data_IF_310940193566
#
_entry.id   IF_310940193566
#
_cell.length_a   1.000
_cell.length_b   1.000
_cell.length_c   1.000
_cell.angle_alpha   90.00
_cell.angle_beta   90.00
_cell.angle_gamma   90.00
#
_symmetry.space_group_name_H-M   'P 1'
#
loop_
_entity.id
_entity.type
_entity.pdbx_description
1 polymer ?
#
# COMPACT_ATOMS: atom_id res chain seq x y z
N UNK A 1 -2.57 -4.04 0.82
CA UNK A 1 -1.84 -4.13 2.39
C UNK A 1 -1.06 -5.14 2.83
N UNK A 2 -0.10 -5.81 2.41
CA UNK A 2 0.62 -7.58 2.30
C UNK A 2 0.85 -7.51 3.88
N UNK A 3 -0.31 -7.61 4.85
CA UNK A 3 -0.52 -7.71 6.59
C UNK A 3 1.26 -7.82 6.67
N UNK A 4 1.94 -7.61 6.08
CA UNK A 4 3.50 -7.73 6.86
C UNK A 4 4.25 -8.72 6.57
N UNK A 5 3.29 -9.72 5.61
CA UNK A 5 3.70 -11.26 5.37
C UNK A 5 5.57 -10.67 4.80
N UNK A 6 5.31 -9.82 3.82
CA UNK A 6 5.99 -9.62 2.76
C UNK A 6 7.37 -9.04 3.50
N UNK A 7 7.29 -8.29 4.58
CA UNK A 7 8.38 -8.32 5.21
C UNK A 7 9.03 -9.16 6.04
N UNK A 8 8.41 -9.74 6.51
CA UNK A 8 8.78 -11.30 7.47
C UNK A 8 9.43 -11.94 6.66
N UNK A 9 9.36 -12.20 5.15
CA UNK A 9 9.77 -12.99 4.99
C UNK A 9 10.87 -12.61 3.54
N UNK A 10 10.89 -11.19 3.66
CA UNK A 10 12.34 -10.78 3.45
C UNK A 10 13.46 -10.50 4.60
N UNK A 11 12.75 -10.49 5.89
CA UNK A 11 13.87 -10.49 6.52
C UNK A 11 14.52 -12.13 6.54
N UNK A 12 13.63 -13.51 6.30
CA UNK A 12 14.50 -14.57 6.58
C UNK A 12 14.81 -15.20 5.09
N UNK A 13 14.90 -14.32 3.85
CA UNK A 13 15.62 -14.44 2.70
C UNK A 13 16.77 -13.51 2.72
N UNK A 14 17.43 -12.44 3.68
CA UNK A 14 19.13 -11.90 3.38
C UNK A 14 20.00 -12.63 3.77
N UNK A 15 19.87 -13.78 4.61
CA UNK A 15 20.61 -14.73 5.19
C UNK A 15 21.22 -15.87 3.72
N UNK A 16 19.89 -16.44 3.57
CA UNK A 16 20.24 -17.12 2.15
C UNK A 16 20.69 -16.38 1.35
N UNK A 17 20.40 -15.46 0.55
CA UNK A 17 20.74 -14.29 -0.08
C UNK A 17 22.09 -14.25 -0.73
N UNK A 18 22.84 -13.53 1.37
CA UNK A 18 24.02 -13.27 1.60
C UNK A 18 25.44 -14.93 1.00
N UNK A 19 24.86 -15.97 1.17
CA UNK A 19 25.36 -17.11 1.02
C UNK A 19 24.88 -17.89 0.14
N UNK A 20 24.01 -17.11 -1.04
CA UNK A 20 23.63 -17.98 -2.45
C UNK A 20 22.79 -18.76 -2.40
N UNK A 21 21.92 -19.43 -1.17
CA UNK A 21 21.76 -20.46 -0.95
C UNK A 21 20.31 -20.87 -1.89
N UNK A 22 20.07 -20.77 -2.87
CA UNK A 22 19.27 -21.19 -3.87
C UNK A 22 18.13 -22.07 -3.16
N UNK A 23 18.46 -23.11 -2.76
CA UNK A 23 17.29 -24.40 -2.50
C UNK A 23 16.83 -23.28 -1.05
N UNK A 24 17.28 -23.07 -0.46
CA UNK A 24 16.75 -22.14 1.13
C UNK A 24 15.83 -20.82 -0.04
N UNK A 25 16.08 -20.21 -0.39
CA UNK A 25 15.28 -19.51 -1.25
C UNK A 25 14.15 -19.79 -1.87
N UNK A 26 14.34 -20.69 -2.56
CA UNK A 26 13.11 -21.50 -3.09
C UNK A 26 11.68 -22.32 -2.18
N UNK A 27 12.50 -22.93 -1.12
CA UNK A 27 11.65 -22.84 -0.03
C UNK A 27 10.88 -22.13 0.36
N UNK A 28 12.10 -20.49 1.06
CA UNK A 28 11.06 -19.84 1.64
C UNK A 28 9.48 -18.68 0.58
N UNK A 29 10.14 -19.04 -0.98
CA UNK A 29 9.42 -18.52 -1.90
C UNK A 29 8.18 -19.32 -1.77
N UNK A 30 8.43 -20.51 -1.99
CA UNK A 30 7.50 -21.66 -2.10
C UNK A 30 6.07 -21.24 -0.90
N UNK A 31 6.88 -21.31 0.41
CA UNK A 31 6.02 -21.19 1.83
C UNK A 31 5.24 -19.81 1.76
N UNK A 32 5.84 -18.58 0.97
CA UNK A 32 5.57 -17.19 0.62
C UNK A 32 4.28 -17.02 -0.37
N UNK A 33 4.23 -18.00 -1.43
CA UNK A 33 3.45 -18.11 -2.41
C UNK A 33 2.17 -19.35 -1.59
N UNK A 34 2.12 -20.15 -0.97
CA UNK A 34 1.04 -20.75 -0.12
C UNK A 34 0.57 -20.09 0.62
N UNK A 35 1.03 -19.07 1.44
CA UNK A 35 0.72 -18.42 2.49
C UNK A 35 -0.46 -17.63 1.65
N UNK A 36 0.03 -16.51 0.87
CA UNK A 36 -0.24 -15.72 -0.35
C UNK A 36 -1.55 -15.95 -0.86
N UNK A 37 -1.81 -17.17 -1.16
CA UNK A 37 -2.47 -18.00 -2.00
C UNK A 37 -4.16 -18.26 -1.20
N UNK A 38 -3.80 -18.61 0.36
CA UNK A 38 -4.52 -18.77 0.75
C UNK A 38 -5.04 -17.77 1.73
N UNK A 39 -4.26 -16.29 1.89
CA UNK A 39 -4.91 -15.16 1.97
C UNK A 39 -5.74 -14.61 0.87
N UNK A 40 -5.40 -14.77 -0.20
CA UNK A 40 -6.09 -14.35 -1.53
C UNK A 40 -7.80 -15.00 -1.15
N UNK A 41 -7.75 -16.03 -1.12
CA UNK A 41 -8.79 -16.83 -1.32
C UNK A 41 -9.61 -16.52 -0.40
N UNK A 42 -9.17 -16.28 1.16
CA UNK A 42 -9.82 -15.45 2.06
C UNK A 42 -10.55 -13.92 1.44
N UNK A 43 -9.29 -13.24 1.63
CA UNK A 43 -9.87 -12.07 0.93
C UNK A 43 -10.96 -11.95 0.09
N UNK A 44 -10.94 -12.59 -1.50
CA UNK A 44 -11.57 -13.25 -2.41
C UNK A 44 -13.35 -14.27 -1.56
N UNK A 45 -13.14 -14.78 -0.48
CA UNK A 45 -14.57 -15.58 -0.19
C UNK A 45 -15.10 -14.04 0.63
N UNK A 46 -14.14 -13.12 1.59
CA UNK A 46 -14.80 -12.00 2.04
C UNK A 46 -15.01 -11.17 1.68
N UNK A 47 -14.90 -10.57 0.16
CA UNK A 47 -15.27 -9.67 -0.52
C UNK A 47 -16.57 -10.10 -1.54
N UNK A 48 -16.74 -11.48 -1.89
CA UNK A 48 -18.29 -11.91 -2.19
C UNK A 48 -18.94 -12.00 -0.56
N UNK A 49 -18.71 -12.33 0.44
CA UNK A 49 -19.78 -12.12 1.01
C UNK A 49 -20.36 -10.81 1.38
N UNK A 50 -19.24 -9.41 1.53
CA UNK A 50 -19.33 -8.06 1.60
C UNK A 50 -20.07 -7.74 0.50
N UNK A 51 -20.23 -8.18 -0.85
CA UNK A 51 -20.61 -7.83 -2.20
C UNK A 51 -22.60 -8.36 -1.71
N UNK A 52 -22.99 -9.51 -1.04
CA UNK A 52 -24.31 -10.18 -0.56
C UNK A 52 -25.14 -8.43 -0.01
N UNK A 53 -24.07 -8.19 1.06
CA UNK A 53 -24.91 -6.91 1.51
C UNK A 53 -24.85 -5.41 1.09
N UNK A 54 -24.51 -5.03 0.10
CA UNK A 54 -24.85 -4.06 -0.77
C UNK A 54 -25.97 -3.00 -0.97
N UNK A 55 -26.77 -4.12 -1.22
CA UNK A 55 -28.18 -3.48 -0.98
C UNK A 55 -28.33 -3.07 0.47
N UNK A 56 -28.25 -3.54 1.31
CA UNK A 56 -28.51 -2.78 2.46
C UNK A 56 -27.58 -1.85 2.60
N UNK A 57 -26.22 -1.87 2.13
CA UNK A 57 -25.33 -1.02 2.73
C UNK A 57 -25.30 0.49 1.41
N UNK A 58 -25.68 0.36 0.39
CA UNK A 58 -25.72 1.24 -0.28
C UNK A 58 -27.34 1.95 -0.99
N UNK A 59 -28.36 1.52 0.06
CA UNK A 59 -29.73 1.58 -0.14
C UNK A 59 -30.11 3.22 -0.53
N UNK A 60 -29.35 4.02 0.28
CA UNK A 60 -29.45 5.50 -0.03
C UNK A 60 -28.39 6.18 -0.99
N UNK A 61 -27.47 5.32 -1.88
CA UNK A 61 -26.87 5.88 -2.71
C UNK A 61 -27.97 6.00 -4.49
N UNK A 62 -27.54 7.35 -4.92
CA UNK A 62 -27.60 7.23 -6.39
C UNK A 62 -27.50 6.80 -7.43
N UNK A 63 -26.34 6.19 -7.15
CA UNK A 63 -25.57 4.68 -8.09
C UNK A 63 -26.63 3.92 -8.08
N UNK A 64 -26.65 3.44 -9.97
CA UNK A 64 -27.06 2.12 -9.89
C UNK A 64 -26.07 1.06 -9.56
N UNK A 65 -26.87 0.07 -8.78
CA UNK A 65 -25.74 -1.20 -8.32
C UNK A 65 -25.06 -2.48 -9.51
N UNK A 66 -25.37 -1.84 -10.59
CA UNK A 66 -24.70 -2.80 -11.33
C UNK A 66 -23.44 -2.08 -11.71
N UNK A 67 -23.07 -0.44 -11.56
CA UNK A 67 -21.84 0.10 -11.25
C UNK A 67 -21.43 0.02 -10.30
N UNK A 68 -21.69 0.32 -9.04
CA UNK A 68 -21.27 -0.27 -7.81
C UNK A 68 -20.46 -1.94 -7.49
N UNK A 69 -21.02 -3.09 -7.74
CA UNK A 69 -20.82 -4.27 -8.36
C UNK A 69 -19.72 -4.57 -9.10
N UNK A 70 -19.61 -3.68 -10.79
CA UNK A 70 -18.89 -3.94 -11.42
C UNK A 70 -17.56 -3.42 -10.89
N UNK A 71 -17.31 -1.84 -10.36
CA UNK A 71 -15.99 -1.08 -9.59
C UNK A 71 -15.73 -2.17 -8.44
N UNK A 72 -16.33 -2.87 -7.62
CA UNK A 72 -15.87 -3.62 -6.20
C UNK A 72 -15.02 -4.76 -7.15
N UNK A 73 -15.63 -5.22 -8.43
CA UNK A 73 -15.25 -7.17 -8.47
C UNK A 73 -14.02 -6.21 -9.51
N UNK A 74 -13.60 -5.03 -9.99
CA UNK A 74 -12.59 -4.97 -10.40
C UNK A 74 -11.19 -4.58 -9.90
N UNK A 75 -11.80 -4.11 -8.64
CA UNK A 75 -11.02 -3.59 -7.74
C UNK A 75 -10.21 -4.59 -6.65
N UNK A 76 -11.46 -6.08 -6.52
CA UNK A 76 -11.13 -6.57 -5.79
C UNK A 76 -10.48 -8.04 -6.50
N UNK A 77 -10.98 -7.68 -7.87
CA UNK A 77 -9.86 -8.57 -8.71
C UNK A 77 -8.07 -8.12 -8.70
N UNK A 78 -8.08 -6.93 -9.08
CA UNK A 78 -6.91 -6.32 -8.97
C UNK A 78 -6.60 -6.41 -7.85
N UNK A 79 -6.37 -6.19 -6.52
CA UNK A 79 -5.92 -6.88 -5.33
C UNK A 79 -5.64 -8.10 -5.48
N UNK A 80 -6.52 -9.17 -5.81
CA UNK A 80 -6.41 -10.48 -5.84
C UNK A 80 -4.95 -11.19 -6.78
N UNK A 81 -4.89 -10.34 -7.78
CA UNK A 81 -4.00 -10.62 -8.86
C UNK A 81 -2.22 -10.58 -7.81
N UNK A 82 -2.49 -9.48 -7.22
CA UNK A 82 -1.21 -9.23 -6.44
C UNK A 82 -1.01 -10.24 -5.68
N UNK A 83 -1.68 -11.00 -4.81
CA UNK A 83 -1.81 -12.23 -3.92
C UNK A 83 -1.63 -13.57 -4.79
N UNK A 84 -2.26 -13.98 -5.53
CA UNK A 84 -2.02 -15.20 -6.93
C UNK A 84 -0.58 -14.89 -7.78
N UNK A 85 -0.46 -13.81 -8.34
CA UNK A 85 0.98 -14.06 -9.23
C UNK A 85 2.25 -13.28 -8.98
N UNK A 86 1.76 -11.85 -8.13
CA UNK A 86 3.04 -11.39 -7.48
C UNK A 86 3.93 -11.71 -6.23
N UNK A 87 3.28 -12.36 -5.82
CA UNK A 87 4.35 -12.88 -4.61
C UNK A 87 5.67 -13.29 -4.60
N UNK A 88 6.24 -13.38 -5.96
CA UNK A 88 7.67 -13.61 -6.04
C UNK A 88 8.48 -12.33 -5.78
N UNK A 89 7.77 -10.83 -5.86
CA UNK A 89 8.78 -9.95 -5.93
C UNK A 89 9.47 -9.60 -5.01
N UNK A 90 8.70 -10.16 -3.80
CA UNK A 90 9.58 -10.06 -1.91
C UNK A 90 11.00 -10.37 -2.15
N UNK A 91 11.39 -11.21 -3.40
CA UNK A 91 12.66 -11.92 -3.36
C UNK A 91 13.52 -10.37 -3.95
N UNK A 92 12.88 -9.69 -5.29
CA UNK A 92 13.36 -8.38 -5.90
C UNK A 92 13.82 -7.13 -4.45
N UNK A 93 12.79 -7.38 -3.55
CA UNK A 93 12.84 -6.15 -2.58
C UNK A 93 14.13 -7.17 -1.38
N UNK A 94 14.30 -8.18 -1.04
CA UNK A 94 15.30 -8.43 -0.27
C UNK A 94 16.70 -8.78 -0.67
N UNK A 95 16.69 -8.79 -2.12
CA UNK A 95 17.90 -8.67 -2.87
C UNK A 95 18.40 -7.34 -2.91
N UNK A 96 17.68 -6.05 -2.44
CA UNK A 96 17.81 -4.69 -2.81
C UNK A 96 17.43 -4.32 -4.24
N UNK A 97 16.85 -5.15 -5.09
CA UNK A 97 16.31 -4.91 -6.25
C UNK A 97 15.01 -4.11 -6.50
N UNK A 98 14.79 -3.67 -5.08
CA UNK A 98 13.47 -3.24 -4.71
C UNK A 98 12.92 -1.83 -6.54
N UNK A 99 14.00 -0.73 -6.60
CA UNK A 99 14.22 -0.51 -7.63
C UNK A 99 13.20 -0.62 -8.97
N UNK A 100 13.80 -1.91 -9.19
CA UNK A 100 13.02 -2.95 -10.05
C UNK A 100 11.25 -2.87 -10.34
N UNK A 101 11.03 -3.46 -9.13
CA UNK A 101 9.39 -3.39 -8.83
C UNK A 101 8.79 -1.65 -8.70
N UNK A 102 9.74 -0.92 -8.64
CA UNK A 102 9.39 0.28 -8.44
C UNK A 102 8.68 1.36 -9.81
N UNK A 103 10.34 1.08 -10.70
CA UNK A 103 10.28 1.51 -11.91
C UNK A 103 9.16 0.55 -12.74
N UNK A 104 9.02 -0.54 -12.99
CA UNK A 104 7.99 -1.14 -13.68
C UNK A 104 6.81 -0.62 -13.10
N UNK A 105 6.21 -0.31 -11.90
CA UNK A 105 4.70 -0.15 -11.06
C UNK A 105 4.67 1.22 -11.32
N UNK A 106 5.60 1.78 -11.65
CA UNK A 106 5.44 3.59 -11.10
C UNK A 106 5.55 3.65 -13.30
N UNK A 107 6.36 3.42 -14.08
CA UNK A 107 6.12 3.59 -15.16
C UNK A 107 4.63 3.39 -15.74
N UNK A 108 3.98 1.66 -15.46
CA UNK A 108 3.13 1.27 -15.58
C UNK A 108 1.77 2.11 -15.26
N UNK A 109 1.94 2.65 -14.14
CA UNK A 109 1.30 3.52 -13.31
C UNK A 109 0.76 5.20 -14.21
N UNK A 110 1.83 5.59 -14.74
CA UNK A 110 1.90 6.71 -15.74
C UNK A 110 1.40 6.74 -16.97
N UNK A 111 1.48 5.39 -17.76
CA UNK A 111 0.94 5.15 -19.12
C UNK A 111 -0.54 4.81 -18.69
N UNK A 112 -0.61 4.35 -17.83
CA UNK A 112 -2.26 3.63 -17.25
C UNK A 112 -3.18 5.08 -17.28
N UNK A 113 -2.21 6.05 -16.14
CA UNK A 113 -3.28 7.35 -16.04
C UNK A 113 -3.33 7.76 -17.37
N UNK A 114 -2.43 8.25 -18.30
CA UNK A 114 -2.39 8.74 -19.77
C UNK A 114 -3.66 8.17 -20.46
N UNK A 115 -3.31 6.95 -20.46
CA UNK A 115 -4.82 6.27 -21.22
C UNK A 115 -6.30 6.51 -20.68
N UNK A 116 -5.93 6.44 -19.41
CA UNK A 116 -7.16 6.52 -18.55
C UNK A 116 -7.40 8.55 -18.72
N UNK A 117 -6.85 9.00 -19.30
CA UNK A 117 -7.10 10.54 -19.62
C UNK A 117 -7.83 11.05 -20.49
N UNK A 118 -7.43 10.33 -21.49
CA UNK A 118 -7.46 10.52 -23.50
C UNK A 118 -8.75 9.38 -23.09
N UNK A 119 -8.77 8.89 -23.07
CA UNK A 119 -10.10 8.00 -23.03
C UNK A 119 -11.44 8.67 -22.44
N UNK A 120 -11.23 9.08 -21.25
CA UNK A 120 -12.33 9.52 -20.36
C UNK A 120 -12.57 11.05 -20.64
N UNK A 121 -11.54 11.17 -21.65
CA UNK A 121 -11.78 12.83 -22.18
C UNK A 121 -12.60 12.36 -23.60
N UNK A 122 -12.34 11.61 -24.29
CA UNK A 122 -13.17 10.87 -25.08
C UNK A 122 -14.73 10.33 -24.88
N UNK A 123 -14.74 9.49 -24.29
CA UNK A 123 -16.28 8.32 -23.83
C UNK A 123 -16.80 9.12 -22.50
N UNK A 124 -16.40 9.64 -22.01
CA UNK A 124 -17.19 10.23 -20.75
C UNK A 124 -17.36 8.78 -19.84
N UNK A 125 -16.88 7.75 -19.57
CA UNK A 125 -17.71 6.90 -19.31
C UNK A 125 -17.22 5.86 -18.22
N UNK A 126 -17.74 5.74 -17.31
CA UNK A 126 -16.65 5.23 -16.08
C UNK A 126 -16.09 3.56 -16.02
N UNK A 127 -16.90 2.51 -16.88
CA UNK A 127 -16.51 1.55 -17.12
C UNK A 127 -15.64 1.07 -17.84
N UNK A 128 -15.04 2.08 -18.74
CA UNK A 128 -14.00 2.13 -19.42
C UNK A 128 -13.15 2.39 -18.49
N UNK A 129 -12.91 3.26 -17.91
CA UNK A 129 -11.73 4.19 -16.83
C UNK A 129 -11.87 3.23 -15.78
N UNK A 130 -12.56 2.06 -15.02
CA UNK A 130 -12.30 1.00 -14.04
C UNK A 130 -11.76 -0.32 -15.11
N UNK A 131 -12.30 -0.69 -16.47
CA UNK A 131 -11.97 -1.56 -17.11
C UNK A 131 -10.29 -1.37 -17.21
N UNK A 132 -10.05 0.09 -17.58
CA UNK A 132 -8.24 0.17 -17.88
C UNK A 132 -7.78 -0.28 -16.93
N UNK A 133 -8.12 0.29 -15.22
CA UNK A 133 -7.47 -0.08 -13.97
C UNK A 133 -7.25 -1.36 -14.39
N UNK A 134 -7.88 -2.04 -13.89
CA UNK A 134 -8.16 -3.57 -14.36
C UNK A 134 -7.00 -4.47 -15.26
N UNK A 135 -7.02 -3.78 -16.10
CA UNK A 135 -6.29 -4.46 -17.50
C UNK A 135 -4.97 -4.15 -17.17
N UNK A 136 -4.70 -3.02 -16.86
CA UNK A 136 -3.22 -2.39 -16.43
C UNK A 136 -2.40 -2.88 -15.37
N UNK A 137 -3.44 -3.51 -14.20
CA UNK A 137 -3.15 -4.29 -13.28
C UNK A 137 -2.57 -5.68 -13.20
N UNK A 138 -3.19 -6.75 -14.27
CA UNK A 138 -2.88 -7.82 -15.32
C UNK A 138 -1.32 -7.45 -15.84
N UNK A 139 -1.50 -6.27 -16.27
CA UNK A 139 -0.35 -6.26 -17.89
C UNK A 139 0.80 -6.36 -16.85
N UNK A 140 0.75 -4.92 -15.77
CA UNK A 140 1.77 -4.89 -14.63
C UNK A 140 2.59 -5.65 -13.97
N UNK A 141 1.21 -6.93 -13.77
CA UNK A 141 2.11 -8.34 -12.44
C UNK A 141 2.40 -9.00 -13.83
N UNK A 142 2.34 -9.17 -14.55
CA UNK A 142 2.55 -10.01 -15.67
C UNK A 142 3.98 -9.66 -16.05
N UNK A 143 3.62 -8.72 -16.73
CA UNK A 143 4.90 -7.93 -17.18
C UNK A 143 6.50 -7.85 -15.98
N UNK A 144 6.15 -7.89 -14.25
CA UNK A 144 7.13 -8.00 -13.60
C UNK A 144 7.49 -9.43 -13.36
N UNK A 145 6.61 -10.21 -13.57
CA UNK A 145 7.00 -11.76 -13.68
C UNK A 145 7.95 -11.97 -14.39
N UNK A 146 7.47 -11.59 -15.69
CA UNK A 146 8.29 -12.04 -17.09
C UNK A 146 9.60 -11.63 -16.49
N UNK A 147 10.05 -10.44 -16.07
CA UNK A 147 11.43 -9.66 -15.08
C UNK A 147 12.06 -10.56 -13.67
N UNK A 148 11.09 -11.06 -13.23
CA UNK A 148 11.41 -12.12 -11.99
C UNK A 148 12.31 -13.20 -12.75
N UNK A 149 11.10 -13.97 -13.80
CA UNK A 149 11.69 -15.14 -14.52
C UNK A 149 13.08 -15.07 -15.06
N UNK A 150 13.47 -13.88 -15.71
CA UNK A 150 14.53 -13.70 -16.79
C UNK A 150 15.69 -13.04 -15.32
N UNK A 151 15.40 -12.76 -14.01
CA UNK A 151 16.54 -12.26 -13.39
C UNK A 151 17.32 -13.07 -12.31
N UNK A 152 15.74 -14.22 -12.33
CA UNK A 152 16.22 -15.67 -11.10
C UNK A 152 15.36 -16.63 -12.12
N UNK A 153 15.96 -17.01 -13.16
CA UNK A 153 15.88 -18.07 -13.91
C UNK A 153 16.03 -19.51 -13.32
N UNK A 154 16.68 -19.55 -11.69
CA UNK A 154 16.86 -20.57 -11.17
C UNK A 154 15.82 -20.61 -10.13
N UNK A 155 15.08 -19.34 -10.28
CA UNK A 155 14.28 -20.04 -8.97
C UNK A 155 12.75 -21.31 -9.39
N UNK A 156 12.82 -22.27 -8.65
CA UNK A 156 11.84 -22.87 -8.76
C UNK A 156 10.85 -23.01 -7.38
N UNK A 157 9.77 -22.32 -7.98
CA UNK A 157 8.69 -22.51 -6.28
C UNK A 157 8.11 -23.43 -6.88
N UNK A 158 7.85 -24.50 -5.57
CA UNK A 158 6.55 -25.20 -5.74
C UNK A 158 5.78 -24.81 -4.67
N UNK A 159 4.72 -24.48 -4.70
CA UNK A 159 3.04 -24.05 -4.07
C UNK A 159 2.76 -25.22 -2.92
N UNK A 160 3.05 -26.48 -3.84
CA UNK A 160 2.08 -27.95 -3.35
C UNK A 160 3.00 -27.97 -2.37
N UNK A 161 4.14 -27.69 -1.93
CA UNK A 161 4.64 -28.48 -1.06
C UNK A 161 4.83 -26.99 0.37
N UNK A 162 4.41 -25.84 -0.41
CA UNK A 162 4.96 -24.88 0.63
C UNK A 162 3.43 -25.02 2.28
N UNK A 163 2.65 -26.07 2.27
CA UNK A 163 2.08 -26.52 3.39
C UNK A 163 3.41 -27.24 4.73
N UNK A 164 3.90 -27.82 3.89
CA UNK A 164 4.67 -29.16 4.51
C UNK A 164 5.95 -28.30 5.21
N UNK A 165 6.46 -27.30 4.17
CA UNK A 165 7.63 -26.44 4.16
C UNK A 165 7.26 -25.39 5.13
N UNK A 166 6.05 -24.91 5.21
CA UNK A 166 5.58 -24.12 6.82
C UNK A 166 5.70 -24.39 7.98
N UNK A 167 5.25 -25.83 8.30
CA UNK A 167 4.89 -26.71 9.67
C UNK A 167 6.85 -26.69 9.70
N UNK A 168 7.67 -27.19 8.60
CA UNK A 168 9.09 -27.53 9.07
C UNK A 168 9.45 -25.84 9.71
N UNK A 169 9.38 -24.55 9.60
CA UNK A 169 9.58 -23.76 9.86
C UNK A 169 8.50 -22.72 10.08
N UNK A 170 8.58 -23.22 11.99
CA UNK A 170 7.42 -22.96 13.31
C UNK A 170 8.09 -21.11 13.57
N UNK A 171 9.23 -20.67 13.48
CA UNK A 171 9.82 -19.59 13.90
C UNK A 171 9.33 -18.72 12.90
N UNK A 172 8.98 -18.94 11.53
CA UNK A 172 8.37 -18.03 10.51
C UNK A 172 6.63 -17.77 10.72
N UNK A 173 6.16 -18.48 11.26
CA UNK A 173 4.92 -18.80 11.55
C UNK A 173 4.72 -18.06 12.68
N UNK A 174 5.60 -17.79 13.80
CA UNK A 174 5.56 -16.83 14.91
C UNK A 174 6.08 -15.32 14.79
N UNK A 175 6.82 -14.99 13.96
CA UNK A 175 7.30 -13.62 13.39
C UNK A 175 6.31 -13.19 12.41
N UNK A 176 5.39 -13.46 11.33
CA UNK A 176 4.31 -13.63 10.50
C UNK A 176 3.23 -13.14 11.76
N UNK A 177 2.93 -13.63 12.73
CA UNK A 177 1.48 -13.27 13.41
C UNK A 177 1.98 -11.87 14.12
N UNK A 178 3.06 -11.88 14.76
CA UNK A 178 3.95 -10.55 15.46
C UNK A 178 3.06 -9.12 14.61
N UNK A 179 3.88 -9.49 13.10
CA UNK A 179 4.11 -8.29 12.35
C UNK A 179 2.45 -8.26 11.82
N UNK A 180 1.42 -9.19 11.33
CA UNK A 180 0.23 -9.21 10.95
C UNK A 180 -0.98 -8.58 12.28
N UNK A 181 -0.20 -8.62 13.44
CA UNK A 181 -1.04 -7.90 14.82
C UNK A 181 -0.77 -6.45 14.85
N UNK A 182 0.14 -5.68 14.10
CA UNK A 182 0.78 -4.46 13.70
C UNK A 182 0.44 -4.32 12.64
N UNK A 183 0.15 -4.76 11.71
CA UNK A 183 -0.39 -4.33 10.19
C UNK A 183 -2.20 -4.10 10.48
N UNK A 184 -2.85 -4.92 11.52
CA UNK A 184 -3.96 -4.98 11.88
C UNK A 184 -4.48 -3.20 12.52
N UNK A 185 -3.54 -3.01 13.29
CA UNK A 185 -2.99 -1.75 14.10
C UNK A 185 -3.10 -0.40 13.32
N UNK A 186 -2.23 -0.76 12.10
CA UNK A 186 -1.99 0.78 11.63
C UNK A 186 -3.28 0.49 10.53
N UNK A 187 -3.97 -0.46 10.09
CA UNK A 187 -5.33 -0.49 9.40
C UNK A 187 -6.22 0.15 10.36
N UNK A 188 -6.37 -0.60 11.64
CA UNK A 188 -7.27 0.26 12.24
C UNK A 188 -7.46 1.84 12.24
N UNK A 189 -5.88 2.06 12.77
CA UNK A 189 -5.79 3.58 12.76
C UNK A 189 -5.97 4.29 11.46
N UNK A 190 -5.12 4.11 10.69
CA UNK A 190 -5.34 4.91 9.11
C UNK A 190 -6.26 4.53 8.31
N UNK A 191 -7.39 3.80 8.45
CA UNK A 191 -8.26 3.48 7.49
C UNK A 191 -9.93 3.52 8.18
N UNK A 192 -9.89 3.39 10.16
CA UNK A 192 -11.52 3.90 10.00
C UNK A 192 -12.03 4.87 10.24
N UNK A 193 -11.75 6.05 10.06
CA UNK A 193 -12.00 7.48 9.93
C UNK A 193 -12.65 7.50 8.43
N UNK A 194 -12.46 6.91 7.48
CA UNK A 194 -13.48 6.63 6.44
C UNK A 194 -14.53 6.46 6.45
N UNK A 195 -14.55 4.47 7.28
CA UNK A 195 -15.21 3.74 7.51
C UNK A 195 -16.64 4.61 8.35
N UNK A 196 -16.24 5.46 9.57
CA UNK A 196 -16.86 5.94 10.19
C UNK A 196 -17.41 7.03 9.45
N UNK A 197 -17.16 7.88 8.85
CA UNK A 197 -17.58 8.73 8.45
C UNK A 197 -18.55 8.21 7.24
N UNK A 198 -19.01 7.19 6.87
CA UNK A 198 -19.44 6.48 5.67
C UNK A 198 -20.63 5.86 7.03
N UNK A 199 -20.61 5.46 7.98
CA UNK A 199 -21.27 5.00 9.15
C UNK A 199 -22.15 6.21 9.74
N UNK A 200 -21.36 7.30 10.07
CA UNK A 200 -22.55 7.96 10.63
C UNK A 200 -22.85 9.84 10.03
N UNK A 201 -22.41 9.93 8.93
CA UNK A 201 -22.38 11.16 8.03
C UNK A 201 -23.13 10.72 6.51
N UNK A 202 -22.12 10.23 5.51
CA UNK A 202 -22.40 9.96 4.31
C UNK A 202 -21.42 9.50 3.41
N UNK A 203 -21.58 8.97 2.56
CA UNK A 203 -20.66 8.70 1.42
C UNK A 203 -20.50 10.27 0.83
N UNK A 204 -20.80 10.86 0.89
CA UNK A 204 -20.52 12.08 -0.10
C UNK A 204 -19.70 13.10 0.77
N UNK A 205 -19.84 12.64 2.01
CA UNK A 205 -18.27 13.30 3.09
C UNK A 205 -17.15 12.36 2.77
N UNK A 206 -17.57 11.16 2.57
CA UNK A 206 -16.25 10.03 2.95
C UNK A 206 -15.34 10.57 1.38
N UNK A 207 -16.23 11.13 0.31
CA UNK A 207 -15.07 11.51 -1.06
C UNK A 207 -14.82 13.18 -0.61
N UNK A 208 -15.13 13.76 -0.02
CA UNK A 208 -14.98 15.01 0.45
C UNK A 208 -13.73 15.11 1.48
N UNK A 209 -13.61 14.79 2.59
CA UNK A 209 -12.58 13.95 3.54
C UNK A 209 -11.24 13.32 2.60
N UNK A 210 -11.81 12.27 1.58
CA UNK A 210 -10.56 11.56 0.80
C UNK A 210 -10.04 12.11 0.04
N UNK A 211 -10.35 13.67 -0.74
CA UNK A 211 -9.61 15.05 -1.08
C UNK A 211 -8.55 15.40 -0.37
N UNK A 212 -9.06 16.02 0.78
CA UNK A 212 -7.95 16.14 1.57
C UNK A 212 -6.68 15.46 2.44
N UNK A 213 -7.35 14.32 2.77
CA UNK A 213 -6.21 13.12 2.81
C UNK A 213 -5.63 12.77 2.12
N UNK A 214 -5.83 12.42 0.67
CA UNK A 214 -5.04 12.36 -0.76
C UNK A 214 -3.90 13.33 -0.89
N UNK A 215 -4.23 14.59 -0.61
CA UNK A 215 -3.22 15.69 -0.36
C UNK A 215 -2.15 15.45 0.36
N UNK A 216 -2.62 15.25 1.92
CA UNK A 216 -1.66 15.69 2.96
C UNK A 216 -1.11 13.99 3.12
N UNK A 217 -1.58 13.12 2.62
CA UNK A 217 -0.63 11.66 2.27
C UNK A 217 0.38 11.51 1.12
N UNK A 218 0.11 12.36 0.33
CA UNK A 218 1.07 12.65 -1.11
C UNK A 218 2.19 13.33 -0.08
N UNK A 219 2.10 14.67 0.48
CA UNK A 219 2.98 15.41 1.27
C UNK A 219 3.76 14.72 2.33
N UNK A 220 2.66 13.59 2.99
CA UNK A 220 3.68 12.91 4.22
C UNK A 220 4.59 12.10 3.77
N UNK A 221 3.65 11.50 2.52
CA UNK A 221 4.62 10.69 1.65
C UNK A 221 6.25 11.09 1.09
N UNK A 222 6.17 12.39 0.47
CA UNK A 222 7.74 12.75 0.17
C UNK A 222 8.64 13.04 1.32
N UNK A 223 7.66 13.57 2.25
CA UNK A 223 8.84 13.96 3.63
C UNK A 223 9.24 12.69 4.63
N UNK A 224 8.66 11.41 4.65
CA UNK A 224 9.03 10.56 4.75
C UNK A 224 10.05 9.62 4.03
N UNK A 225 10.16 9.94 2.77
CA UNK A 225 11.31 9.30 1.97
C UNK A 225 12.22 9.63 1.99
N UNK A 226 12.21 11.53 2.32
CA UNK A 226 13.35 12.39 2.33
C UNK A 226 13.85 11.82 3.72
N UNK A 227 13.30 11.95 4.60
CA UNK A 227 13.38 11.26 5.91
C UNK A 227 14.34 10.01 6.58
N UNK A 228 13.43 9.16 5.75
CA UNK A 228 13.94 7.85 5.80
C UNK A 228 15.51 7.33 5.05
N UNK A 229 15.69 8.26 4.51
CA UNK A 229 17.36 8.10 3.97
C UNK A 229 18.61 8.16 4.97
N UNK A 230 17.80 9.07 6.29
CA UNK A 230 18.54 9.50 6.85
C UNK A 230 18.86 8.30 8.22
N UNK A 231 18.14 7.24 7.98
CA UNK A 231 18.08 6.06 8.73
C UNK A 231 19.16 4.92 8.81
N UNK A 232 19.76 5.47 7.61
CA UNK A 232 21.00 4.34 7.66
C UNK A 232 22.40 4.90 7.93
N UNK A 233 22.39 6.00 7.59
CA UNK A 233 23.26 6.64 8.46
C UNK A 233 23.07 7.23 10.04
N UNK A 234 21.79 7.02 10.49
CA UNK A 234 21.54 6.58 12.01
C UNK A 234 21.90 5.36 12.55
N UNK A 235 21.90 4.17 12.03
CA UNK A 235 22.11 2.84 11.91
C UNK A 235 23.31 2.39 12.08
N UNK A 236 24.56 3.31 11.51
CA UNK A 236 26.02 3.11 11.56
C UNK A 236 26.46 3.77 12.77
N UNK A 237 25.90 5.16 12.94
CA UNK A 237 26.35 5.52 14.12
C UNK A 237 25.62 4.81 15.67
N UNK A 238 24.85 3.86 15.46
CA UNK A 238 24.47 3.21 16.74
C UNK A 238 25.50 2.27 16.84
N UNK A 239 25.88 1.71 15.98
CA UNK A 239 26.64 0.58 15.73
C UNK A 239 28.41 1.10 16.38
N UNK A 240 28.60 2.47 15.51
CA UNK A 240 30.14 2.96 16.25
C UNK A 240 30.07 2.60 17.89
N UNK A 241 28.53 3.14 18.67
CA UNK A 241 28.32 2.89 20.23
C UNK A 241 29.04 4.36 21.00
N UNK A 242 28.79 5.61 20.49
CA UNK A 242 29.36 6.44 20.65
C UNK A 242 27.79 7.45 21.15
N UNK A 243 27.91 7.05 22.63
CA UNK A 243 26.41 8.08 23.17
C UNK A 243 26.16 9.30 23.18
N UNK A 244 27.12 9.84 23.03
CA UNK A 244 27.06 11.28 23.30
C UNK A 244 26.82 12.03 21.49
N UNK A 245 27.43 11.24 20.87
CA UNK A 245 27.18 11.64 19.51
C UNK A 245 25.33 11.02 18.69
N UNK A 246 25.33 9.93 19.21
CA UNK A 246 23.87 9.15 19.34
C UNK A 246 23.20 10.30 19.60
N UNK A 247 23.13 10.91 20.80
CA UNK A 247 22.42 11.89 21.82
C UNK A 247 22.16 13.08 20.88
N UNK A 248 22.70 13.51 20.30
CA UNK A 248 23.42 15.06 20.18
C UNK A 248 22.44 14.35 18.06
N UNK A 249 22.74 13.55 17.39
CA UNK A 249 21.66 13.60 15.95
C UNK A 249 20.51 13.07 16.50
N UNK A 250 19.88 12.56 17.55
CA UNK A 250 18.64 12.42 17.69
C UNK A 250 17.74 13.71 18.13
N UNK A 251 18.72 14.53 18.96
CA UNK A 251 17.84 15.90 19.42
C UNK A 251 17.44 16.57 17.99
N UNK A 252 19.25 16.21 17.31
CA UNK A 252 19.50 17.78 15.88
C UNK A 252 17.92 17.11 15.24
N UNK A 253 18.27 15.56 14.68
CA UNK A 253 16.71 15.10 13.92
C UNK A 253 15.99 15.03 14.27
N UNK A 254 15.19 15.25 15.79
CA UNK A 254 13.71 15.68 16.22
C UNK A 254 13.50 16.53 16.15
N UNK A 255 14.09 18.15 16.37
CA UNK A 255 14.48 19.76 15.70
C UNK A 255 14.35 20.02 14.51
N UNK A 256 14.81 19.23 13.75
CA UNK A 256 14.41 19.07 11.89
C UNK A 256 13.16 18.72 11.90
N UNK A 257 12.38 17.34 12.30
CA UNK A 257 11.13 16.67 12.16
C UNK A 257 10.18 17.53 12.91
N UNK A 258 10.22 18.61 14.16
CA UNK A 258 9.54 19.17 14.78
C UNK A 258 9.07 20.33 13.78
N UNK A 259 10.48 21.26 13.28
CA UNK A 259 10.22 22.90 12.34
C UNK A 259 9.56 22.15 11.01
N UNK A 260 9.88 20.86 10.26
CA UNK A 260 9.33 20.22 9.36
C UNK A 260 7.81 20.06 9.38
N UNK A 261 7.08 19.22 10.28
CA UNK A 261 5.71 19.19 11.03
C UNK A 261 5.39 20.82 11.12
N UNK A 262 5.44 21.53 11.29
CA UNK A 262 5.27 23.26 11.80
C UNK A 262 5.46 23.78 10.72
N UNK A 263 5.63 23.66 9.46
CA UNK A 263 5.86 24.37 8.44
C UNK A 263 4.87 23.65 7.62
N UNK A 264 4.76 22.44 7.39
CA UNK A 264 3.65 21.47 7.18
C UNK A 264 2.35 21.69 7.11
N UNK A 265 2.28 21.84 8.26
CA UNK A 265 1.17 21.94 9.20
C UNK A 265 0.31 23.70 8.96
N UNK A 266 1.15 24.46 9.22
CA UNK A 266 1.25 25.84 8.41
C UNK A 266 0.60 26.27 6.71
N UNK A 267 1.58 25.46 6.66
CA UNK A 267 1.48 25.57 4.86
C UNK A 267 -0.17 24.74 4.54
N UNK A 268 -0.73 23.37 5.12
CA UNK A 268 -1.58 22.88 4.70
C UNK A 268 -2.85 23.60 4.88
N UNK A 269 -2.95 23.93 5.80
CA UNK A 269 -3.81 24.62 6.90
C UNK A 269 -4.42 25.86 6.08
N UNK A 270 -3.28 26.85 5.42
CA UNK A 270 -3.90 27.97 4.73
C UNK A 270 -3.76 27.82 3.49
N UNK A 271 -3.19 26.68 2.96
CA UNK A 271 -3.28 26.38 1.54
C UNK A 271 -4.52 25.59 0.76
N UNK A 272 -4.29 24.42 1.59
CA UNK A 272 -5.59 23.43 1.35
C UNK A 272 -7.25 24.14 0.88
N UNK A 273 -7.61 24.85 1.76
CA UNK A 273 -8.85 25.47 1.58
C UNK A 273 -8.69 26.17 -0.07
N UNK A 274 -8.18 27.23 -0.37
CA UNK A 274 -7.70 27.72 -1.66
C UNK A 274 -7.79 26.52 -2.32
N UNK A 275 -7.02 25.73 -2.36
CA UNK A 275 -6.45 24.90 -3.62
C UNK A 275 -7.49 23.88 -4.06
N UNK A 276 -8.04 23.41 -2.89
CA UNK A 276 -9.64 22.65 -3.13
C UNK A 276 -10.62 23.31 -3.99
N UNK A 277 -10.67 24.61 -3.59
CA UNK A 277 -11.59 25.49 -4.23
C UNK A 277 -11.16 25.69 -5.90
N UNK A 278 -10.07 26.25 -5.99
CA UNK A 278 -9.50 26.28 -7.51
C UNK A 278 -10.08 24.67 -7.85
N UNK A 279 -9.19 23.65 -7.36
CA UNK A 279 -9.39 22.27 -7.90
C UNK A 279 -11.21 21.59 -8.07
N UNK A 280 -11.55 21.99 -6.91
CA UNK A 280 -13.26 20.65 -7.15
C UNK A 280 -13.91 21.69 -6.88
N UNK A 281 -13.92 23.29 -6.66
CA UNK A 281 -14.82 24.27 -6.12
C UNK A 281 -15.28 24.11 -5.08
N UNK A 282 -15.97 24.99 -4.03
CA UNK A 282 -16.08 26.13 -3.03
C UNK A 282 -16.81 24.52 -2.38
N UNK A 283 -18.02 24.01 -3.19
CA UNK A 283 -18.95 22.74 -2.85
C UNK A 283 -18.37 21.78 -1.92
N UNK A 284 -16.53 21.48 -2.16
CA UNK A 284 -16.01 20.31 -1.17
C UNK A 284 -14.99 20.73 -0.34
N UNK A 285 -15.56 22.17 0.00
CA UNK A 285 -14.68 22.90 1.14
C UNK A 285 -15.15 21.82 2.50
N UNK A 286 -14.43 21.60 3.41
CA UNK A 286 -14.48 20.57 4.79
C UNK A 286 -14.94 21.88 5.74
N UNK A 287 -15.58 21.78 7.25
CA UNK A 287 -15.68 23.06 7.63
C UNK A 287 -14.33 23.07 8.84
N UNK A 288 -14.31 24.29 9.13
CA UNK A 288 -12.68 24.49 9.93
C UNK A 288 -12.66 23.65 10.94
N UNK A 289 -13.70 23.37 12.12
CA UNK A 289 -13.44 22.50 13.21
C UNK A 289 -12.54 21.08 12.08
N UNK A 290 -13.08 20.75 11.21
CA UNK A 290 -12.51 19.53 10.37
C UNK A 290 -11.36 19.59 10.26
N UNK A 291 -11.08 20.37 9.18
CA UNK A 291 -9.63 21.11 9.14
C UNK A 291 -8.85 21.08 10.10
N UNK A 292 -8.94 21.90 10.86
CA UNK A 292 -8.03 21.62 12.18
C UNK A 292 -7.58 20.32 13.30
N UNK A 293 -9.11 19.67 13.04
CA UNK A 293 -8.68 17.94 12.93
C UNK A 293 -7.58 17.37 12.27
N UNK A 294 -7.96 17.85 11.19
CA UNK A 294 -7.24 17.06 10.43
C UNK A 294 -5.84 17.49 10.21
N UNK A 295 -5.16 18.45 11.16
CA UNK A 295 -4.20 19.34 11.23
C UNK A 295 -3.49 18.72 11.94
N UNK A 296 -4.26 18.50 13.43
CA UNK A 296 -3.75 17.90 14.49
C UNK A 296 -3.20 16.74 14.42
N UNK A 297 -3.82 15.47 13.54
CA UNK A 297 -2.96 14.45 13.13
C UNK A 297 -2.53 14.34 11.45
N UNK A 298 -1.97 15.42 11.38
CA UNK A 298 -0.36 15.54 10.46
C UNK A 298 0.42 15.49 11.12
N UNK A 299 -0.01 16.88 12.15
CA UNK A 299 1.50 16.97 13.62
C UNK A 299 2.18 15.96 14.08
#
# INVERSE_FOLDING_TARGET
AEFGIGSAISFFLYKPLQIADRGRISELISIFGYVYRKIGCMIGAGGIVVSLFFPLIFKQTPMEFGIIYFVFYCYLGSSLIGYFINYRQVLLTADQKNYIVTAYFQTASIIKTLVQILLAWYFKNLFIWISIEFLFSIISCLILNWKIDKEYPWLKSNLSDGKRLLEKNPRLFVYTRQIFIHKIKDFLLNRSDEIMIFAFVSLKMVAYYGNYTLIITKINQIISTALDNVSAGVGQLIAEGDQQKIMKVFWELTAIRYFIAGVVVFGLFHLLPPFITLWLGSKYLLGQSVLILLMITVF
#
